data_IF_938770310672
#
_entry.id   IF_938770310672
#
_cell.length_a   1.000
_cell.length_b   1.000
_cell.length_c   1.000
_cell.angle_alpha   90.00
_cell.angle_beta   90.00
_cell.angle_gamma   90.00
#
_symmetry.space_group_name_H-M   'P 1'
#
loop_
_entity.id
_entity.type
_entity.pdbx_description
1 polymer ?
#
# COMPACT_ATOMS: atom_id res chain seq x y z
N UNK A 1 -18.06 -8.59 20.73
CA UNK A 1 -18.33 -8.62 19.98
C UNK A 1 -18.07 -9.86 18.23
N UNK A 2 -19.35 -10.97 18.17
CA UNK A 2 -18.33 -11.97 17.38
C UNK A 2 -18.66 -11.71 16.02
N UNK A 3 -16.79 -11.56 15.75
CA UNK A 3 -16.66 -11.31 14.13
C UNK A 3 -17.46 -12.38 13.53
N UNK A 4 -18.35 -12.36 12.29
CA UNK A 4 -18.39 -13.20 11.23
C UNK A 4 -18.10 -14.37 10.59
N UNK A 5 -17.71 -15.45 10.63
CA UNK A 5 -16.69 -16.47 10.11
C UNK A 5 -15.87 -15.39 8.50
N UNK A 6 -17.12 -15.05 7.82
CA UNK A 6 -17.01 -14.45 6.63
C UNK A 6 -15.82 -13.44 6.71
N UNK A 7 -15.65 -12.59 7.75
CA UNK A 7 -14.81 -11.34 7.64
C UNK A 7 -13.45 -11.95 8.45
N UNK A 8 -13.76 -13.31 9.61
CA UNK A 8 -12.54 -13.58 9.63
C UNK A 8 -11.46 -14.81 8.54
N UNK A 9 -12.35 -15.09 7.83
CA UNK A 9 -11.65 -15.49 6.81
C UNK A 9 -10.84 -14.85 5.81
N UNK A 10 -11.20 -14.01 5.32
CA UNK A 10 -10.91 -12.56 4.85
C UNK A 10 -9.67 -11.97 5.66
N UNK A 11 -8.87 -12.11 6.81
CA UNK A 11 -8.18 -11.28 7.15
C UNK A 11 -6.99 -11.74 6.80
N UNK A 12 -6.69 -12.78 6.46
CA UNK A 12 -5.25 -13.74 6.28
C UNK A 12 -5.00 -12.99 4.96
N UNK A 13 -5.58 -12.63 3.89
CA UNK A 13 -5.61 -12.08 2.64
C UNK A 13 -5.45 -11.00 2.62
N UNK A 14 -5.88 -9.76 3.74
CA UNK A 14 -5.60 -8.52 3.72
C UNK A 14 -3.94 -8.60 4.09
N UNK A 15 -4.00 -9.45 5.29
CA UNK A 15 -2.93 -9.40 5.65
C UNK A 15 -1.44 -9.87 5.13
N UNK A 16 -1.62 -10.56 4.01
CA UNK A 16 -0.98 -11.50 2.60
C UNK A 16 -0.99 -10.43 1.94
N UNK A 17 -1.69 -9.28 1.58
CA UNK A 17 -1.59 -8.06 0.68
C UNK A 17 -0.72 -6.98 0.63
N UNK A 18 -0.94 -6.75 2.27
CA UNK A 18 -0.04 -5.83 2.90
C UNK A 18 1.15 -6.59 2.98
N UNK A 19 1.76 -7.50 3.15
CA UNK A 19 3.09 -8.17 3.12
C UNK A 19 3.50 -8.10 1.92
N UNK A 20 2.68 -8.35 1.14
CA UNK A 20 3.13 -8.40 -0.88
C UNK A 20 3.57 -7.27 -0.69
N UNK A 21 2.68 -6.07 -0.69
CA UNK A 21 3.32 -4.27 -0.95
C UNK A 21 4.55 -3.97 -0.08
N UNK A 22 4.65 -4.51 1.14
CA UNK A 22 6.17 -4.39 1.84
C UNK A 22 7.19 -4.78 1.22
N UNK A 23 6.71 -5.89 0.45
CA UNK A 23 7.69 -6.77 -0.33
C UNK A 23 8.30 -6.56 -1.68
N UNK A 24 7.19 -6.19 -2.50
CA UNK A 24 7.12 -5.70 -3.30
C UNK A 24 8.26 -4.59 -4.07
N UNK A 25 9.18 -3.72 -3.45
CA UNK A 25 9.89 -2.58 -3.22
C UNK A 25 8.86 -1.21 -2.64
N UNK A 26 8.77 -1.21 -1.20
CA UNK A 26 8.51 -0.03 -0.85
C UNK A 26 9.16 1.26 -0.87
N UNK A 27 10.12 0.83 -1.45
CA UNK A 27 11.03 1.89 -1.98
C UNK A 27 10.34 3.15 -2.96
N UNK A 28 9.05 2.42 -3.75
CA UNK A 28 8.44 3.63 -4.83
C UNK A 28 7.16 4.59 -3.92
N UNK A 29 6.90 4.02 -2.67
CA UNK A 29 5.56 4.30 -2.03
C UNK A 29 6.38 5.16 -0.50
N UNK A 30 7.53 4.61 -0.17
CA UNK A 30 7.95 4.84 1.12
C UNK A 30 10.22 4.94 1.12
N UNK A 31 9.98 6.41 1.69
CA UNK A 31 11.37 6.77 1.80
C UNK A 31 12.06 5.77 2.71
N UNK A 32 13.10 5.69 2.98
CA UNK A 32 13.88 4.51 3.96
C UNK A 32 13.61 5.54 5.46
N UNK A 33 13.29 6.37 5.95
CA UNK A 33 12.88 6.95 7.04
C UNK A 33 11.78 6.19 7.39
N UNK A 34 10.68 5.26 6.62
CA UNK A 34 9.59 4.51 6.74
C UNK A 34 8.24 5.57 6.75
N UNK A 35 8.59 7.27 6.01
CA UNK A 35 7.61 8.36 5.47
C UNK A 35 7.41 8.20 4.13
N UNK A 36 5.96 8.56 4.12
CA UNK A 36 5.80 8.26 2.58
C UNK A 36 6.50 9.12 1.45
N UNK A 37 6.70 8.70 0.37
CA UNK A 37 7.18 9.81 -0.68
C UNK A 37 6.56 10.60 -1.21
N UNK A 38 6.72 12.13 -1.34
CA UNK A 38 6.09 12.80 -1.68
C UNK A 38 5.59 12.85 -3.64
N UNK A 39 4.13 13.05 -3.47
CA UNK A 39 3.71 12.81 -4.85
C UNK A 39 4.35 13.74 -5.84
N UNK A 40 4.76 13.27 -6.92
CA UNK A 40 5.31 14.17 -8.17
C UNK A 40 6.47 13.83 -9.02
N UNK A 41 7.12 14.76 -9.20
CA UNK A 41 8.63 14.73 -10.47
C UNK A 41 9.27 15.41 -9.81
N UNK A 42 10.88 14.50 -9.92
CA UNK A 42 12.06 15.23 -8.88
C UNK A 42 12.42 14.89 -8.22
N UNK A 43 13.13 15.32 -7.39
CA UNK A 43 13.07 15.03 -5.80
C UNK A 43 12.84 16.12 -4.94
N UNK A 44 12.47 15.45 -3.25
CA UNK A 44 11.95 16.15 -2.47
C UNK A 44 13.00 17.14 -1.50
N UNK A 45 12.43 17.49 -0.73
CA UNK A 45 12.89 18.47 0.21
C UNK A 45 14.12 17.51 1.40
N UNK A 46 14.19 16.00 0.89
CA UNK A 46 15.00 15.31 1.94
C UNK A 46 16.09 14.55 1.23
N UNK A 47 15.62 15.17 -0.08
CA UNK A 47 17.11 14.21 -1.23
C UNK A 47 16.61 13.45 -1.98
N UNK A 48 15.20 12.32 -1.91
CA UNK A 48 14.31 11.38 -2.08
C UNK A 48 13.60 11.49 -3.17
N UNK A 49 13.78 10.85 -4.57
CA UNK A 49 13.19 10.68 -5.64
C UNK A 49 11.41 10.71 -5.16
N UNK A 50 10.99 11.67 -5.75
CA UNK A 50 9.33 11.94 -5.19
C UNK A 50 8.40 10.53 -6.56
N UNK A 51 7.31 9.85 -5.83
CA UNK A 51 6.76 8.72 -6.59
C UNK A 51 5.94 9.52 -7.37
N UNK A 52 5.62 9.17 -8.70
CA UNK A 52 4.38 9.28 -9.56
C UNK A 52 3.31 8.32 -8.99
N UNK A 53 2.89 7.67 -8.06
CA UNK A 53 1.91 7.37 -7.05
C UNK A 53 2.16 7.41 -5.92
N UNK A 54 0.67 8.14 -5.80
CA UNK A 54 0.45 8.56 -4.62
C UNK A 54 -0.03 7.22 -3.40
N UNK A 55 -0.32 7.60 -2.64
CA UNK A 55 -0.21 6.29 -1.50
C UNK A 55 -1.85 6.08 -1.64
N UNK A 56 -2.57 7.21 -1.40
CA UNK A 56 -3.89 6.84 -1.89
C UNK A 56 -4.41 6.36 -3.26
N UNK A 57 -3.56 6.30 -4.60
CA UNK A 57 -3.90 5.57 -5.78
C UNK A 57 -3.31 4.26 -5.38
N UNK A 58 -2.56 3.72 -4.67
CA UNK A 58 -1.92 2.79 -4.29
C UNK A 58 -3.01 1.68 -3.36
N UNK A 59 -3.74 2.60 -2.33
CA UNK A 59 -4.69 1.84 -1.92
C UNK A 59 -6.42 1.67 -2.90
N UNK A 60 -6.40 2.88 -3.40
CA UNK A 60 -7.30 2.43 -4.37
C UNK A 60 -7.23 1.23 -4.94
N UNK A 61 -6.22 1.25 -6.23
CA UNK A 61 -5.75 -0.54 -6.53
C UNK A 61 -6.03 -1.49 -5.77
N UNK A 62 -5.23 -1.48 -4.72
CA UNK A 62 -5.67 -2.43 -3.66
C UNK A 62 -7.18 -3.34 -3.51
N UNK A 63 -7.47 -1.66 -3.38
CA UNK A 63 -9.53 -1.75 -3.07
C UNK A 63 -10.20 -2.73 -4.08
N UNK A 64 -10.01 -2.07 -5.17
CA UNK A 64 -10.07 -2.61 -6.31
C UNK A 64 -9.95 -3.89 -6.81
N UNK A 65 -8.63 -4.03 -6.51
CA UNK A 65 -8.34 -5.80 -6.79
C UNK A 65 -8.77 -7.07 -5.82
N UNK A 66 -9.41 -6.53 -4.46
CA UNK A 66 -9.94 -6.95 -3.76
C UNK A 66 -11.24 -7.16 -3.57
N UNK A 67 -12.39 -6.09 -4.36
CA UNK A 67 -13.06 -6.30 -4.71
C UNK A 67 -13.04 -7.36 -6.38
N UNK A 68 -12.51 -6.85 -6.93
CA UNK A 68 -13.27 -7.71 -8.28
C UNK A 68 -12.28 -9.59 -8.05
N UNK A 69 -11.69 -9.84 -6.99
CA UNK A 69 -10.97 -11.10 -6.56
C UNK A 69 -12.00 -12.03 -5.49
N UNK A 70 -12.50 -11.10 -4.65
CA UNK A 70 -12.95 -11.35 -3.60
C UNK A 70 -14.38 -11.00 -2.82
#
# INVERSE_FOLDING_TARGET
MKISADVQNKIPYVIGIIIILYILKPNAIFKPSGKHREYGFGYDRDGYKRSIYSMHFVILLIVIMIYVFF
#
